data_IF_092432827653
#
_entry.id   IF_092432827653
#
_cell.length_a   1.000
_cell.length_b   1.000
_cell.length_c   1.000
_cell.angle_alpha   90.00
_cell.angle_beta   90.00
_cell.angle_gamma   90.00
#
_symmetry.space_group_name_H-M   'P 1'
#
loop_
_entity.id
_entity.type
_entity.pdbx_description
1 polymer ?
#
# COMPACT_ATOMS: atom_id res chain seq x y z
N UNK A 1 34.88 -26.98 4.20
CA UNK A 1 35.83 -25.50 4.37
C UNK A 1 35.38 -25.47 5.74
N UNK A 2 36.14 -25.60 6.70
CA UNK A 2 36.20 -25.49 8.43
C UNK A 2 35.63 -24.14 8.74
N UNK A 3 36.23 -23.21 8.06
CA UNK A 3 36.37 -21.77 8.39
C UNK A 3 35.12 -21.28 8.16
N UNK A 4 34.19 -21.50 7.29
CA UNK A 4 32.93 -21.09 6.79
C UNK A 4 32.10 -21.79 7.92
N UNK A 5 31.78 -22.80 8.05
CA UNK A 5 31.42 -23.64 9.51
C UNK A 5 31.04 -22.81 10.79
N UNK A 6 32.65 -22.73 10.98
CA UNK A 6 33.07 -21.69 12.17
C UNK A 6 32.50 -20.88 12.09
N UNK A 7 32.65 -19.78 11.28
CA UNK A 7 32.06 -17.95 10.77
C UNK A 7 30.20 -18.27 11.11
N UNK A 8 29.41 -19.29 10.88
CA UNK A 8 28.29 -19.28 10.82
C UNK A 8 27.78 -19.79 12.27
N UNK A 9 28.79 -20.04 13.06
CA UNK A 9 28.76 -21.08 14.26
C UNK A 9 28.79 -19.70 14.91
N UNK A 10 29.46 -18.59 14.97
CA UNK A 10 30.03 -17.81 15.55
C UNK A 10 28.92 -16.31 15.18
N UNK A 11 28.04 -16.70 14.28
CA UNK A 11 27.20 -15.38 13.44
C UNK A 11 25.98 -15.80 14.46
N UNK A 12 25.80 -17.12 14.66
CA UNK A 12 24.41 -17.84 15.56
C UNK A 12 24.74 -17.66 16.89
N UNK A 13 25.96 -17.89 17.52
CA UNK A 13 26.16 -17.42 18.51
C UNK A 13 26.17 -16.14 19.17
N UNK A 14 26.89 -15.09 18.54
CA UNK A 14 26.70 -13.65 18.49
C UNK A 14 24.85 -13.02 18.50
N UNK A 15 24.38 -13.75 17.15
CA UNK A 15 22.78 -13.47 17.53
C UNK A 15 22.67 -13.85 18.88
N UNK A 16 22.48 -14.99 19.37
CA UNK A 16 22.10 -15.68 20.44
C UNK A 16 22.17 -14.70 21.67
N UNK A 17 23.07 -14.41 21.47
CA UNK A 17 23.88 -13.51 22.69
C UNK A 17 23.44 -11.88 23.04
N UNK A 18 22.77 -11.68 21.63
CA UNK A 18 22.54 -10.02 21.50
C UNK A 18 23.48 -9.09 21.27
N UNK A 19 24.65 -10.04 20.24
CA UNK A 19 25.41 -8.97 20.14
C UNK A 19 25.83 -8.82 18.39
N UNK A 20 24.97 -8.41 17.87
CA UNK A 20 24.32 -8.11 16.95
C UNK A 20 25.35 -7.36 15.67
N UNK A 21 26.28 -6.12 16.02
CA UNK A 21 27.55 -5.96 15.76
C UNK A 21 28.31 -6.71 15.07
N UNK A 22 29.11 -7.49 15.82
CA UNK A 22 29.59 -8.63 16.15
C UNK A 22 29.51 -9.99 14.43
N UNK A 23 27.97 -10.07 15.06
CA UNK A 23 27.31 -11.24 13.99
C UNK A 23 27.66 -10.38 12.24
N UNK A 24 27.67 -9.36 12.25
CA UNK A 24 27.62 -8.41 10.87
C UNK A 24 29.04 -8.58 10.35
N UNK A 25 29.93 -8.20 11.18
CA UNK A 25 31.38 -8.47 11.07
C UNK A 25 31.31 -9.76 10.72
N UNK A 26 31.25 -10.78 11.28
CA UNK A 26 31.26 -12.34 11.04
C UNK A 26 30.65 -12.49 10.03
N UNK A 27 29.21 -11.75 8.99
CA UNK A 27 28.87 -12.01 8.20
C UNK A 27 29.89 -11.41 6.73
N UNK A 28 30.65 -10.27 6.99
CA UNK A 28 30.74 -9.68 5.67
C UNK A 28 32.36 -10.21 5.81
N UNK A 29 32.80 -10.98 6.80
CA UNK A 29 34.23 -12.08 6.81
C UNK A 29 33.69 -13.16 6.21
N UNK A 30 32.44 -13.70 6.04
CA UNK A 30 32.13 -15.42 5.44
C UNK A 30 32.19 -14.74 4.07
N UNK A 31 31.65 -13.68 3.62
CA UNK A 31 31.73 -12.80 2.16
C UNK A 31 33.16 -13.12 1.68
N UNK A 32 33.98 -12.46 2.39
CA UNK A 32 35.61 -12.48 1.95
C UNK A 32 36.15 -13.76 1.41
N UNK A 33 35.59 -14.78 2.32
CA UNK A 33 36.29 -15.94 2.74
C UNK A 33 35.81 -16.42 1.34
N UNK A 34 34.14 -16.66 0.54
CA UNK A 34 34.16 -17.22 0.14
C UNK A 34 34.15 -16.42 -1.90
N UNK A 35 34.65 -15.09 -1.82
CA UNK A 35 35.09 -14.17 -2.78
C UNK A 35 36.26 -15.25 -3.51
N UNK A 36 36.67 -15.62 -4.77
CA UNK A 36 37.86 -16.03 -5.55
C UNK A 36 38.44 -14.68 -5.50
N UNK A 37 39.78 -15.43 -5.32
CA UNK A 37 41.11 -13.94 -5.47
C UNK A 37 40.82 -13.33 -6.56
N UNK A 38 40.70 -12.58 -6.55
CA UNK A 38 40.68 -11.45 -7.82
C UNK A 38 41.70 -11.51 -8.76
N UNK A 39 41.76 -12.39 -10.23
CA UNK A 39 42.44 -11.93 -11.20
C UNK A 39 41.38 -11.09 -11.70
N UNK A 40 42.84 -10.10 -12.41
CA UNK A 40 42.33 -8.79 -13.06
C UNK A 40 41.35 -9.08 -14.09
N UNK A 41 40.70 -7.89 -14.39
CA UNK A 41 39.79 -7.70 -15.86
C UNK A 41 38.27 -8.54 -16.17
N UNK A 42 37.75 -8.77 -15.26
CA UNK A 42 36.14 -9.27 -14.94
C UNK A 42 35.37 -8.53 -13.73
N UNK A 43 34.68 -7.80 -14.08
CA UNK A 43 33.56 -7.50 -13.35
C UNK A 43 33.03 -8.67 -12.68
N UNK A 44 33.47 -9.66 -12.27
CA UNK A 44 32.14 -10.94 -11.65
C UNK A 44 31.62 -10.26 -10.68
N UNK A 45 30.15 -10.89 -10.50
CA UNK A 45 29.58 -9.95 -9.26
C UNK A 45 29.81 -10.28 -8.23
N UNK A 46 29.69 -9.60 -7.09
CA UNK A 46 30.04 -10.15 -5.81
C UNK A 46 29.06 -11.42 -5.87
N UNK A 47 30.22 -12.26 -4.80
CA UNK A 47 29.56 -13.64 -4.77
C UNK A 47 28.69 -13.57 -3.66
N UNK A 48 27.52 -14.23 -4.23
CA UNK A 48 26.29 -13.74 -3.18
C UNK A 48 26.21 -14.90 -2.21
N UNK A 49 26.10 -14.15 -1.11
CA UNK A 49 25.97 -15.35 0.23
C UNK A 49 25.12 -16.51 0.23
N UNK A 50 25.30 -17.41 0.63
CA UNK A 50 24.36 -18.36 0.41
C UNK A 50 22.79 -17.92 1.69
N UNK A 51 21.92 -18.17 1.50
CA UNK A 51 20.14 -17.86 1.87
C UNK A 51 20.44 -17.70 3.22
N UNK A 52 21.03 -18.45 3.96
CA UNK A 52 20.89 -18.96 5.31
C UNK A 52 21.76 -18.13 6.24
N UNK A 53 22.77 -17.23 5.01
CA UNK A 53 23.94 -16.31 6.30
C UNK A 53 23.00 -15.01 6.02
N UNK A 54 22.43 -14.72 4.63
CA UNK A 54 21.38 -13.56 4.20
C UNK A 54 20.71 -13.56 5.79
N UNK A 55 19.62 -14.37 5.50
CA UNK A 55 18.82 -14.03 6.87
C UNK A 55 19.38 -13.88 8.37
N UNK A 56 20.46 -14.86 8.44
CA UNK A 56 21.14 -14.13 9.67
C UNK A 56 22.00 -12.69 9.77
N UNK A 57 21.94 -12.25 8.73
CA UNK A 57 22.19 -10.54 8.54
C UNK A 57 20.78 -9.98 8.76
N UNK A 58 20.01 -10.53 7.96
CA UNK A 58 18.49 -9.46 7.96
C UNK A 58 18.25 -9.67 9.87
N UNK A 59 18.58 -10.86 10.56
CA UNK A 59 18.20 -10.68 11.68
C UNK A 59 18.79 -9.83 12.62
N UNK A 60 20.76 -9.74 12.03
CA UNK A 60 21.37 -8.83 12.97
C UNK A 60 21.03 -7.65 12.68
N UNK A 61 20.58 -6.99 11.85
CA UNK A 61 20.27 -5.76 11.41
C UNK A 61 18.75 -5.38 11.62
N UNK A 62 17.89 -6.57 12.11
CA UNK A 62 16.71 -5.79 12.82
C UNK A 62 16.89 -5.86 14.42
N UNK A 63 18.10 -6.65 14.81
CA UNK A 63 18.64 -6.64 16.56
C UNK A 63 19.19 -5.30 16.93
N UNK A 64 19.49 -4.37 15.36
CA UNK A 64 20.15 -3.26 15.73
C UNK A 64 18.86 -2.25 15.23
N UNK A 65 17.98 -2.65 15.04
CA UNK A 65 17.00 -1.59 15.09
C UNK A 65 17.06 -0.44 13.50
N UNK A 66 17.98 -1.44 12.03
CA UNK A 66 18.34 -0.72 11.28
C UNK A 66 17.35 -1.48 9.87
N UNK A 67 15.99 -1.46 10.06
CA UNK A 67 15.14 -1.72 9.24
C UNK A 67 15.42 -1.73 7.68
N UNK A 68 15.73 -0.33 7.52
CA UNK A 68 16.30 0.20 6.08
C UNK A 68 17.10 -0.43 6.09
N UNK A 69 17.91 -1.36 6.57
CA UNK A 69 19.68 -2.20 5.55
C UNK A 69 18.54 -3.63 5.47
N UNK A 70 17.88 -3.88 6.79
CA UNK A 70 17.18 -5.35 6.62
C UNK A 70 16.70 -5.45 5.11
N UNK A 71 16.24 -4.07 4.64
CA UNK A 71 15.22 -4.00 3.76
C UNK A 71 15.76 -4.05 2.57
N UNK A 72 17.15 -3.66 2.73
CA UNK A 72 17.91 -3.70 1.70
C UNK A 72 18.27 -5.26 1.21
N UNK A 73 18.75 -5.49 2.24
CA UNK A 73 19.41 -6.96 2.15
C UNK A 73 18.16 -7.85 1.19
N UNK A 74 16.93 -7.65 1.69
CA UNK A 74 16.16 -8.39 1.47
C UNK A 74 15.84 -8.26 -0.09
N UNK A 75 15.83 -6.99 -0.46
CA UNK A 75 15.56 -6.63 -2.03
C UNK A 75 16.76 -7.10 -2.84
N UNK A 76 18.10 -7.05 -2.20
CA UNK A 76 19.26 -6.88 -3.22
C UNK A 76 19.68 -8.21 -3.20
N UNK A 77 19.28 -9.09 -2.07
CA UNK A 77 19.93 -10.25 -1.94
C UNK A 77 19.49 -11.28 -1.82
N UNK A 78 18.50 -11.24 -1.36
CA UNK A 78 17.60 -12.23 -0.96
C UNK A 78 16.62 -12.63 -2.06
N UNK A 79 16.46 -11.67 -2.94
CA UNK A 79 14.72 -11.91 -3.52
C UNK A 79 15.53 -12.40 -4.48
N UNK A 80 17.15 -12.34 -5.58
CA UNK A 80 17.10 -13.03 -6.67
C UNK A 80 17.61 -13.81 -6.60
N UNK A 81 17.49 -14.79 -5.03
CA UNK A 81 18.20 -16.02 -5.19
C UNK A 81 16.80 -17.19 -6.04
N UNK A 82 17.51 -18.11 -6.17
CA UNK A 82 16.34 -19.32 -6.67
C UNK A 82 16.06 -20.34 -5.77
N UNK A 83 16.45 -20.38 -4.86
CA UNK A 83 16.55 -21.30 -3.41
C UNK A 83 15.95 -20.31 -2.55
N UNK A 84 15.11 -18.88 -2.74
CA UNK A 84 14.04 -18.00 -1.42
C UNK A 84 12.59 -18.26 -1.98
N UNK A 85 11.51 -19.28 -1.24
CA UNK A 85 10.71 -19.38 -0.88
C UNK A 85 9.80 -18.50 -0.29
N UNK A 86 8.71 -18.53 -0.81
CA UNK A 86 7.12 -17.52 -0.12
C UNK A 86 7.41 -17.62 1.11
N UNK A 87 7.72 -18.56 1.63
CA UNK A 87 7.94 -19.06 3.09
C UNK A 87 8.89 -18.08 4.06
N UNK A 88 9.88 -17.82 3.12
CA UNK A 88 11.43 -17.14 3.60
C UNK A 88 11.22 -16.03 3.73
N UNK A 89 10.40 -15.50 2.41
CA UNK A 89 10.59 -14.02 2.28
C UNK A 89 8.88 -13.42 3.29
N UNK A 90 7.95 -14.34 4.02
CA UNK A 90 6.95 -14.36 4.52
C UNK A 90 7.76 -14.21 5.95
N UNK A 91 8.51 -14.93 6.24
CA UNK A 91 9.34 -15.09 7.51
C UNK A 91 10.30 -13.77 8.06
N UNK A 92 11.00 -13.44 6.96
CA UNK A 92 11.76 -12.08 6.92
C UNK A 92 11.12 -11.24 6.82
N UNK A 93 9.70 -10.58 6.60
CA UNK A 93 8.25 -9.61 6.51
C UNK A 93 7.85 -9.35 7.82
N UNK A 94 7.35 -10.82 8.65
CA UNK A 94 7.39 -10.91 9.69
C UNK A 94 7.95 -10.34 10.76
N UNK A 95 9.15 -10.76 10.41
CA UNK A 95 10.65 -9.90 11.73
C UNK A 95 10.55 -8.53 11.18
N UNK A 96 10.38 -7.97 10.37
CA UNK A 96 10.24 -6.44 10.04
C UNK A 96 9.30 -5.66 10.23
N UNK A 97 8.20 -6.13 10.14
CA UNK A 97 6.59 -5.78 10.04
C UNK A 97 6.16 -5.21 11.42
N UNK A 98 6.75 -5.68 12.35
CA UNK A 98 6.40 -4.84 14.08
C UNK A 98 7.19 -4.14 14.35
N UNK A 99 8.13 -3.57 13.64
CA UNK A 99 8.92 -1.96 13.93
C UNK A 99 7.83 -1.16 14.03
N UNK A 100 8.50 0.11 14.43
CA UNK A 100 7.72 1.07 15.08
C UNK A 100 7.64 2.17 13.47
N UNK A 101 6.88 2.67 13.19
CA UNK A 101 6.26 3.36 12.37
C UNK A 101 7.38 4.29 11.43
N UNK A 102 8.22 4.64 12.04
CA UNK A 102 9.12 5.80 11.59
C UNK A 102 10.74 4.71 11.35
N UNK A 103 10.69 3.78 11.76
CA UNK A 103 11.49 2.86 10.86
C UNK A 103 11.07 2.41 9.81
N UNK A 104 9.50 1.89 9.61
CA UNK A 104 8.52 1.66 8.66
C UNK A 104 8.90 1.80 7.24
N UNK A 105 8.67 3.37 7.85
CA UNK A 105 8.53 4.40 6.39
C UNK A 105 9.71 4.52 5.71
N UNK A 106 11.10 4.17 6.17
CA UNK A 106 12.59 4.11 5.99
C UNK A 106 12.35 2.89 5.06
N UNK A 107 11.75 1.68 5.80
CA UNK A 107 12.33 0.42 4.83
C UNK A 107 11.23 0.05 3.70
N UNK A 108 9.74 0.63 4.17
CA UNK A 108 8.85 0.60 2.97
C UNK A 108 8.99 0.64 1.35
N UNK A 109 9.86 1.82 1.05
CA UNK A 109 10.20 1.62 -0.73
C UNK A 109 10.96 0.31 -0.81
N UNK A 110 12.30 -0.23 -0.24
CA UNK A 110 12.15 -1.62 -0.35
C UNK A 110 11.97 -3.12 -0.44
N UNK A 111 10.84 -3.16 1.40
CA UNK A 111 9.61 -3.83 1.02
C UNK A 111 8.62 -3.52 0.15
N UNK A 112 8.64 -2.59 -0.60
CA UNK A 112 7.74 -2.51 -1.95
C UNK A 112 8.30 -3.20 -3.41
N UNK A 113 9.35 -2.77 -2.87
CA UNK A 113 10.41 -3.27 -4.37
C UNK A 113 10.53 -5.08 -4.19
N UNK A 114 10.74 -5.32 -2.85
CA UNK A 114 10.59 -6.62 -2.68
C UNK A 114 8.89 -6.95 -3.17
N UNK A 115 8.54 -6.80 -2.34
CA UNK A 115 6.84 -7.52 -3.61
C UNK A 115 6.70 -7.17 -4.84
N UNK A 116 6.90 -6.11 -5.31
CA UNK A 116 6.61 -6.21 -6.79
C UNK A 116 7.72 -7.08 -7.10
N UNK A 117 8.61 -7.39 -7.11
CA UNK A 117 9.83 -8.17 -7.24
C UNK A 117 9.38 -9.84 -7.04
N UNK A 118 8.79 -10.24 -6.09
CA UNK A 118 8.37 -11.28 -5.76
C UNK A 118 6.61 -11.68 -6.68
N UNK A 119 5.49 -10.75 -6.82
CA UNK A 119 4.92 -10.52 -7.64
C UNK A 119 4.89 -10.68 -9.32
N UNK A 120 6.43 -10.44 -9.64
CA UNK A 120 7.18 -11.00 -11.58
C UNK A 120 7.50 -12.28 -11.11
N UNK A 121 7.49 -12.76 -9.70
CA UNK A 121 8.01 -14.02 -10.33
C UNK A 121 7.05 -15.16 -10.14
N UNK A 122 5.73 -14.77 -9.03
CA UNK A 122 4.90 -15.70 -9.23
C UNK A 122 4.27 -15.48 -11.00
N UNK A 123 4.23 -14.33 -11.38
CA UNK A 123 3.41 -14.11 -13.11
C UNK A 123 4.23 -14.89 -13.62
N UNK A 124 5.88 -14.81 -13.45
CA UNK A 124 6.42 -15.91 -14.71
C UNK A 124 6.35 -17.05 -14.45
N UNK A 125 6.43 -17.90 -13.37
CA UNK A 125 5.79 -19.07 -12.80
C UNK A 125 4.28 -19.34 -13.36
N UNK A 126 3.76 -18.49 -13.29
CA UNK A 126 2.08 -19.00 -13.65
C UNK A 126 2.09 -18.72 -15.33
N UNK A 127 3.31 -17.93 -16.19
CA UNK A 127 3.27 -17.56 -18.04
C UNK A 127 3.94 -19.04 -17.95
N UNK A 128 4.87 -19.66 -17.36
CA UNK A 128 6.12 -20.88 -17.95
C UNK A 128 5.21 -22.09 -17.72
N UNK A 129 4.08 -22.20 -17.64
CA UNK A 129 2.86 -23.16 -17.59
C UNK A 129 3.61 -24.39 -16.59
N UNK A 130 2.99 -25.78 -17.16
CA UNK A 130 3.40 -26.95 -15.69
C UNK A 130 4.72 -27.91 -16.58
N UNK A 131 4.87 -27.31 -17.61
CA UNK A 131 6.49 -27.93 -18.25
C UNK A 131 7.52 -27.76 -17.54
N UNK A 132 8.05 -26.54 -17.22
CA UNK A 132 9.19 -25.90 -16.93
C UNK A 132 9.16 -26.45 -15.05
N UNK A 133 7.71 -26.15 -14.38
CA UNK A 133 7.62 -26.22 -12.44
C UNK A 133 8.34 -27.66 -12.17
N UNK A 134 8.84 -28.31 -12.56
CA UNK A 134 9.81 -29.41 -11.69
C UNK A 134 11.25 -29.09 -11.78
N UNK A 135 11.95 -27.82 -11.73
CA UNK A 135 13.16 -27.75 -11.51
C UNK A 135 13.34 -26.68 -10.35
N UNK A 136 12.57 -25.73 -9.40
CA UNK A 136 13.00 -25.59 -8.43
C UNK A 136 11.34 -25.01 -8.30
N UNK A 137 11.24 -25.26 -6.82
CA UNK A 137 10.09 -24.55 -6.23
C UNK A 137 9.29 -23.49 -6.75
N UNK A 138 7.89 -24.12 -7.76
CA UNK A 138 7.32 -23.10 -8.21
C UNK A 138 6.26 -22.41 -6.94
N UNK A 139 6.79 -21.17 -7.24
CA UNK A 139 6.09 -19.89 -6.53
C UNK A 139 4.48 -19.93 -6.78
N UNK A 140 3.30 -20.43 -5.44
CA UNK A 140 1.97 -20.22 -5.82
C UNK A 140 1.93 -18.91 -6.36
N UNK A 141 0.69 -19.11 -7.18
CA UNK A 141 -0.16 -18.32 -7.61
C UNK A 141 -0.18 -17.00 -6.64
N UNK A 142 -1.09 -17.36 -5.76
CA UNK A 142 -1.54 -16.92 -4.74
C UNK A 142 -0.72 -16.21 -3.19
N UNK A 143 0.54 -16.68 -3.52
CA UNK A 143 1.78 -16.25 -2.69
C UNK A 143 1.98 -14.60 -2.57
N UNK A 144 2.15 -14.04 -3.92
CA UNK A 144 2.16 -12.65 -3.93
C UNK A 144 0.93 -11.56 -3.10
N UNK A 145 0.27 -11.95 -3.54
CA UNK A 145 -1.21 -11.61 -3.11
C UNK A 145 -0.80 -11.81 -1.82
N UNK A 146 -0.93 -12.61 -0.85
CA UNK A 146 -0.99 -12.92 0.73
C UNK A 146 0.37 -12.19 1.31
N UNK A 147 1.42 -12.03 0.51
CA UNK A 147 2.49 -11.30 0.93
C UNK A 147 2.08 -9.43 1.40
N UNK A 148 1.62 -9.13 0.19
CA UNK A 148 1.19 -7.88 -0.40
C UNK A 148 0.30 -7.85 1.02
N UNK A 149 -0.75 -8.61 1.12
CA UNK A 149 -2.06 -8.73 2.08
C UNK A 149 -1.48 -8.37 3.79
N UNK A 150 -0.39 -9.34 4.02
CA UNK A 150 0.20 -9.71 5.79
C UNK A 150 1.08 -7.89 4.99
N UNK A 151 1.93 -7.08 4.90
CA UNK A 151 2.56 -5.76 4.61
C UNK A 151 1.81 -5.11 4.58
N UNK A 152 0.12 -5.13 4.12
CA UNK A 152 -1.01 -3.82 3.81
C UNK A 152 -1.73 -4.18 5.36
N UNK A 153 -1.63 -5.29 5.99
CA UNK A 153 -2.13 -5.26 7.72
C UNK A 153 -1.56 -4.49 8.40
N UNK A 154 -0.01 -5.03 8.33
CA UNK A 154 0.99 -4.16 9.37
C UNK A 154 0.19 -2.95 8.95
N UNK A 155 0.96 -2.42 8.24
CA UNK A 155 0.48 -1.09 8.08
C UNK A 155 -0.53 -0.38 8.45
N UNK A 156 -1.69 -1.30 8.41
CA UNK A 156 -2.85 -0.55 8.45
C UNK A 156 -2.89 -0.88 10.07
N UNK A 157 -1.87 -1.22 11.04
CA UNK A 157 -2.30 -1.18 12.71
C UNK A 157 -1.71 -0.25 13.13
N UNK A 158 -1.13 0.46 11.84
CA UNK A 158 -0.43 2.03 12.37
C UNK A 158 -1.57 2.76 12.49
N UNK A 159 -1.93 3.92 13.64
CA UNK A 159 -2.95 5.26 13.18
C UNK A 159 -2.04 5.74 12.28
N UNK A 160 -3.10 6.82 12.20
CA UNK A 160 -2.80 8.79 11.44
C UNK A 160 -2.53 8.32 9.41
N UNK A 161 -2.24 9.67 9.32
CA UNK A 161 -2.29 9.72 7.81
C UNK A 161 -0.89 9.16 7.18
N UNK A 162 -0.28 9.89 7.76
CA UNK A 162 1.03 8.79 6.88
C UNK A 162 0.84 7.46 7.15
N UNK A 163 0.90 6.57 8.24
CA UNK A 163 0.37 5.22 7.96
C UNK A 163 -0.65 4.56 6.66
N UNK A 164 -1.71 5.60 6.46
CA UNK A 164 -2.63 5.41 5.59
C UNK A 164 -2.33 5.86 3.76
N UNK A 165 -1.10 7.26 3.82
CA UNK A 165 -0.42 7.30 2.72
C UNK A 165 0.26 6.31 2.26
N UNK A 166 0.97 5.53 3.09
CA UNK A 166 2.10 4.21 2.84
C UNK A 166 1.03 3.39 2.46
N UNK A 167 0.26 2.69 2.86
CA UNK A 167 -1.03 1.71 2.47
C UNK A 167 -1.40 2.49 1.12
N UNK A 168 -1.82 3.54 1.16
CA UNK A 168 -2.23 3.53 -0.50
C UNK A 168 -1.68 3.79 -1.24
N UNK A 169 -0.33 4.17 -0.91
CA UNK A 169 0.90 3.74 -2.17
C UNK A 169 0.86 2.84 -2.57
N UNK A 170 1.68 1.73 -1.27
CA UNK A 170 1.47 0.51 -1.82
C UNK A 170 -0.07 -0.62 -2.72
N UNK A 171 -0.81 0.03 -2.15
CA UNK A 171 -1.72 -1.09 -3.20
C UNK A 171 -2.18 -0.18 -4.30
N UNK A 172 -1.61 1.46 -4.83
CA UNK A 172 -1.65 1.97 -5.86
C UNK A 172 -0.73 1.29 -7.27
N UNK A 173 -0.41 0.60 -7.07
CA UNK A 173 0.96 -0.17 -8.12
C UNK A 173 -0.03 -0.93 -8.68
N UNK A 174 0.19 -1.06 -10.41
CA UNK A 174 -1.37 -2.06 -11.42
C UNK A 174 -0.56 -3.14 -10.65
N UNK A 175 0.74 -3.60 -10.54
CA UNK A 175 1.40 -5.22 -10.08
C UNK A 175 0.75 -5.61 -8.91
N UNK A 176 -0.08 -4.74 -8.50
CA UNK A 176 -0.98 -5.30 -6.75
C UNK A 176 -1.76 -5.51 -7.18
N UNK A 177 -2.39 -4.61 -7.88
CA UNK A 177 -4.17 -4.63 -8.10
C UNK A 177 -4.30 -5.77 -8.97
N UNK A 178 -3.71 -6.09 -9.74
CA UNK A 178 -3.65 -7.43 -10.69
C UNK A 178 -3.35 -8.37 -9.61
N UNK A 179 -2.45 -8.53 -9.08
CA UNK A 179 -2.57 -10.10 -8.02
C UNK A 179 -3.29 -10.32 -7.24
N UNK A 180 -3.86 -8.85 -6.65
CA UNK A 180 -4.95 -9.06 -5.34
C UNK A 180 -6.11 -9.90 -6.07
N UNK A 181 -6.50 -8.76 -7.23
CA UNK A 181 -7.89 -9.42 -8.22
C UNK A 181 -7.91 -10.32 -8.70
N UNK A 182 -7.05 -11.35 -9.05
CA UNK A 182 -7.08 -12.97 -9.18
C UNK A 182 -7.01 -13.61 -8.11
N UNK A 183 -6.32 -13.13 -6.64
CA UNK A 183 -6.89 -13.95 -5.52
C UNK A 183 -8.40 -14.00 -5.12
N UNK A 184 -9.44 -14.25 -4.65
CA UNK A 184 -10.54 -14.04 -4.48
C UNK A 184 -10.45 -14.02 -2.96
N UNK A 185 -9.62 -14.91 -1.72
CA UNK A 185 -10.05 -14.71 -0.43
C UNK A 185 -8.47 -13.05 -0.10
N UNK A 186 -7.41 -13.18 -0.63
CA UNK A 186 -6.77 -11.95 -0.36
C UNK A 186 -7.37 -10.69 -0.87
N UNK A 187 -8.29 -10.76 -1.68
CA UNK A 187 -9.26 -9.43 -1.79
C UNK A 187 -10.28 -8.91 -1.17
N UNK A 188 -11.05 -10.37 -1.03
CA UNK A 188 -12.09 -9.67 0.11
C UNK A 188 -12.04 -9.99 1.72
N UNK A 189 -10.38 -10.12 2.02
CA UNK A 189 -9.97 -9.43 3.46
C UNK A 189 -9.33 -8.63 3.21
N UNK A 190 -8.48 -8.09 1.86
CA UNK A 190 -8.14 -6.38 1.93
C UNK A 190 -9.21 -5.80 1.51
N UNK A 191 -9.89 -6.03 1.09
CA UNK A 191 -11.71 -5.60 1.23
C UNK A 191 -12.08 -4.88 2.50
N UNK A 192 -12.21 -6.19 3.30
CA UNK A 192 -12.68 -5.85 4.75
C UNK A 192 -11.98 -4.75 5.32
N UNK A 193 -10.64 -5.09 5.72
CA UNK A 193 -9.20 -3.94 6.22
C UNK A 193 -9.79 -3.12 5.64
N UNK A 194 -9.87 -2.05 4.04
CA UNK A 194 -9.88 -1.06 3.98
C UNK A 194 -11.24 -0.42 3.88
N UNK A 195 -12.14 -1.30 4.20
CA UNK A 195 -13.54 -0.74 4.81
C UNK A 195 -13.60 -0.53 5.97
N UNK A 196 -13.30 -1.45 6.64
CA UNK A 196 -13.31 -0.96 8.45
C UNK A 196 -12.20 0.06 8.54
N UNK A 197 -11.24 0.27 7.85
CA UNK A 197 -10.31 1.67 8.62
C UNK A 197 -11.08 2.62 7.96
N UNK A 198 -11.57 2.85 6.77
CA UNK A 198 -12.50 3.42 6.25
C UNK A 198 -13.44 4.20 7.02
N UNK A 199 -14.29 3.59 7.69
CA UNK A 199 -15.46 3.45 8.36
C UNK A 199 -15.28 4.21 9.80
N UNK A 200 -13.52 3.42 10.55
CA UNK A 200 -13.13 4.32 11.82
C UNK A 200 -13.01 5.45 11.35
N UNK A 201 -12.62 6.11 10.69
CA UNK A 201 -12.05 7.69 10.16
C UNK A 201 -13.28 8.17 9.78
N UNK A 202 -14.48 8.07 9.04
CA UNK A 202 -15.73 8.13 8.90
C UNK A 202 -16.20 8.57 10.54
N UNK A 203 -16.14 7.85 11.18
CA UNK A 203 -16.46 8.18 12.56
C UNK A 203 -15.89 9.31 13.69
N UNK A 204 -14.41 9.23 13.51
CA UNK A 204 -13.54 10.59 13.42
C UNK A 204 -13.66 11.57 12.39
N UNK A 205 -15.12 12.15 11.92
CA UNK A 205 -15.41 12.69 11.05
C UNK A 205 -14.25 13.07 10.34
N UNK A 206 -13.13 12.88 9.80
CA UNK A 206 -12.19 13.04 9.03
C UNK A 206 -12.43 12.46 7.53
N UNK A 207 -13.73 12.99 6.60
CA UNK A 207 -14.12 12.64 5.64
C UNK A 207 -13.25 12.37 4.47
N UNK A 208 -12.28 12.85 4.55
CA UNK A 208 -11.47 13.22 3.14
C UNK A 208 -10.42 11.85 2.88
N UNK A 209 -10.14 11.51 4.46
CA UNK A 209 -9.14 10.44 4.52
C UNK A 209 -10.28 8.74 4.38
N UNK A 210 -11.32 9.27 5.02
CA UNK A 210 -12.67 8.26 4.63
C UNK A 210 -12.68 7.89 3.51
N UNK A 211 -13.05 8.90 2.22
CA UNK A 211 -13.43 8.73 1.21
C UNK A 211 -12.02 8.19 0.09
N UNK A 212 -11.14 8.60 1.04
CA UNK A 212 -9.89 7.89 -0.24
C UNK A 212 -9.24 6.31 0.26
N UNK A 213 -9.81 6.10 1.46
CA UNK A 213 -10.22 4.83 1.93
C UNK A 213 -10.96 3.78 1.39
N UNK A 214 -12.66 4.43 1.31
CA UNK A 214 -13.09 3.51 0.42
C UNK A 214 -13.14 3.46 -1.47
N UNK A 215 -12.42 4.71 -1.59
CA UNK A 215 -12.20 4.43 -2.74
C UNK A 215 -11.05 3.35 -2.97
N UNK A 216 -10.08 3.37 -2.44
CA UNK A 216 -9.53 1.91 -2.54
C UNK A 216 -9.85 0.84 -2.19
N UNK A 217 -10.93 0.94 -1.38
CA UNK A 217 -11.89 -0.49 -0.86
C UNK A 217 -12.33 -0.80 -2.41
N UNK A 218 -13.53 0.19 -2.73
CA UNK A 218 -13.99 -0.21 -4.04
C UNK A 218 -13.44 -0.90 -5.48
N UNK A 219 -12.34 -0.61 -5.26
CA UNK A 219 -11.00 -1.77 -5.87
C UNK A 219 -11.45 -2.87 -6.28
N UNK A 220 -11.31 -3.40 -4.91
CA UNK A 220 -11.59 -4.76 -4.38
C UNK A 220 -12.91 -5.42 -4.01
N UNK A 221 -13.75 -4.80 -3.95
CA UNK A 221 -14.82 -5.23 -3.89
C UNK A 221 -15.37 -5.94 -4.84
N UNK A 222 -15.77 -7.37 -4.35
CA UNK A 222 -16.06 -8.54 -5.85
C UNK A 222 -16.31 -8.02 -7.07
N UNK A 223 -15.97 -8.12 -8.06
CA UNK A 223 -16.48 -7.54 -9.05
C UNK A 223 -17.85 -7.87 -9.55
N UNK A 224 -18.39 -7.37 -10.17
CA UNK A 224 -20.08 -7.74 -9.85
C UNK A 224 -21.35 -7.15 -9.65
N UNK A 225 -21.16 -5.86 -8.89
CA UNK A 225 -22.07 -5.35 -8.39
C UNK A 225 -22.46 -5.99 -6.92
N UNK A 226 -22.11 -6.52 -6.20
CA UNK A 226 -22.37 -7.94 -5.03
C UNK A 226 -23.09 -6.05 -3.99
N UNK A 227 -23.30 -7.01 -2.74
CA UNK A 227 -23.91 -6.04 -1.55
C UNK A 227 -22.80 -5.50 -1.13
N UNK A 228 -21.43 -6.13 -1.03
CA UNK A 228 -20.23 -5.22 -0.79
C UNK A 228 -19.70 -4.10 -1.23
N UNK A 229 -19.72 -4.25 -2.53
CA UNK A 229 -19.91 -3.02 -4.12
C UNK A 229 -20.87 -1.45 -3.50
N UNK A 230 -22.26 -1.84 -3.56
CA UNK A 230 -23.30 -1.39 -3.38
C UNK A 230 -23.13 -0.46 -2.18
N UNK A 231 -22.54 -1.30 -1.02
CA UNK A 231 -22.25 -0.86 0.19
C UNK A 231 -21.19 0.17 0.32
N UNK A 232 -20.03 -0.36 -0.07
CA UNK A 232 -18.83 0.56 -0.20
C UNK A 232 -19.36 2.14 -1.34
N UNK A 233 -20.05 2.08 -2.43
CA UNK A 233 -20.19 3.10 -2.90
C UNK A 233 -21.12 3.68 -2.29
N UNK A 234 -22.18 3.58 -1.16
CA UNK A 234 -22.90 4.45 -0.63
C UNK A 234 -22.02 5.08 0.38
N UNK A 235 -21.32 4.60 0.95
CA UNK A 235 -20.72 5.02 2.27
C UNK A 235 -19.64 6.07 1.39
N UNK A 236 -19.43 6.14 0.49
CA UNK A 236 -18.33 7.14 -0.31
C UNK A 236 -18.82 8.04 -0.75
N UNK A 237 -20.27 8.05 -1.40
CA UNK A 237 -21.52 8.87 -1.80
C UNK A 237 -21.51 9.63 -0.11
N UNK A 238 -21.59 9.11 1.08
CA UNK A 238 -21.96 9.92 1.67
C UNK A 238 -20.41 10.83 2.27
N UNK A 239 -19.52 10.46 2.05
CA UNK A 239 -18.08 11.36 2.39
C UNK A 239 -18.04 12.12 1.36
N UNK A 240 -18.48 12.03 0.21
CA UNK A 240 -18.81 13.17 -0.85
C UNK A 240 -19.38 14.19 -0.27
N UNK A 241 -20.74 13.72 -0.07
CA UNK A 241 -22.16 14.68 0.61
C UNK A 241 -21.82 15.40 1.91
N UNK A 242 -20.87 15.03 2.51
CA UNK A 242 -20.28 15.20 3.81
C UNK A 242 -19.29 16.47 3.62
N UNK A 243 -18.63 16.39 2.58
CA UNK A 243 -17.38 17.33 2.28
C UNK A 243 -17.88 18.55 1.45
N UNK A 244 -19.20 18.78 0.97
CA UNK A 244 -19.86 19.35 0.40
C UNK A 244 -19.57 19.51 -1.31
N UNK A 245 -19.71 17.97 -1.76
CA UNK A 245 -19.47 17.97 -3.15
C UNK A 245 -20.63 16.66 -3.23
N UNK A 246 -21.84 17.70 -3.68
CA UNK A 246 -23.16 16.43 -3.75
C UNK A 246 -23.23 16.05 -5.32
N UNK A 247 -22.30 16.85 -6.39
CA UNK A 247 -22.13 16.08 -7.57
C UNK A 247 -21.79 15.29 -7.76
N UNK A 248 -20.24 14.82 -6.93
CA UNK A 248 -19.55 13.90 -6.96
C UNK A 248 -20.03 12.57 -6.19
N UNK A 249 -21.02 12.76 -5.00
CA UNK A 249 -21.99 12.19 -4.32
C UNK A 249 -23.11 11.38 -5.24
N UNK A 250 -24.05 12.30 -5.83
CA UNK A 250 -24.51 11.39 -7.23
C UNK A 250 -24.16 10.48 -7.90
N UNK A 251 -23.05 10.78 -8.46
CA UNK A 251 -22.40 9.98 -9.18
C UNK A 251 -22.07 8.41 -8.43
N UNK A 252 -21.48 8.30 -7.47
CA UNK A 252 -21.19 7.29 -6.70
C UNK A 252 -22.55 6.37 -6.11
N UNK A 253 -23.29 7.45 -5.93
CA UNK A 253 -24.64 6.74 -5.80
C UNK A 253 -25.36 6.03 -7.14
N UNK A 254 -24.89 6.76 -8.41
CA UNK A 254 -25.72 6.19 -9.11
C UNK A 254 -25.25 4.89 -9.80
N UNK A 255 -23.27 4.78 -9.14
CA UNK A 255 -22.98 3.28 -9.14
C UNK A 255 -23.81 1.77 -8.83
N UNK A 256 -23.72 2.81 -7.48
CA UNK A 256 -24.90 1.68 -6.67
C UNK A 256 -26.52 1.40 -7.00
N UNK A 257 -26.78 2.00 -7.26
CA UNK A 257 -27.64 2.27 -8.19
C UNK A 257 -28.32 1.28 -9.30
N UNK A 258 -26.93 0.95 -10.39
CA UNK A 258 -27.20 0.41 -11.40
C UNK A 258 -27.07 -1.21 -10.90
N UNK A 259 -27.13 -1.43 -9.56
CA UNK A 259 -26.91 -3.08 -9.25
C UNK A 259 -28.46 -2.71 -7.88
N UNK A 260 -28.75 -1.93 -7.22
CA UNK A 260 -29.95 -2.11 -6.10
C UNK A 260 -30.61 -0.70 -6.58
N UNK A 261 -31.10 -1.01 -7.29
CA UNK A 261 -32.19 0.26 -7.70
C UNK A 261 -33.32 0.12 -6.65
N UNK A 262 -33.84 1.52 -5.90
CA UNK A 262 -34.85 1.43 -5.72
C UNK A 262 -34.87 0.93 -4.17
N UNK A 263 -34.11 0.98 -3.34
CA UNK A 263 -34.11 1.00 -2.10
C UNK A 263 -34.48 2.61 -1.19
N UNK A 264 -34.74 2.75 -0.36
CA UNK A 264 -35.38 3.85 0.26
C UNK A 264 -34.35 4.32 1.14
N UNK A 265 -33.34 3.67 1.34
CA UNK A 265 -31.40 4.33 1.97
C UNK A 265 -31.41 5.42 0.49
N UNK A 266 -31.28 4.68 -0.53
CA UNK A 266 -30.83 5.39 -1.99
C UNK A 266 -31.67 6.28 -2.41
N UNK A 267 -32.81 6.21 -2.28
CA UNK A 267 -34.12 7.29 -2.58
C UNK A 267 -33.56 8.54 -2.11
N UNK A 268 -33.89 8.70 -0.15
CA UNK A 268 -33.50 9.46 0.62
C UNK A 268 -32.38 10.04 0.18
N UNK A 269 -31.16 9.44 0.17
CA UNK A 269 -29.85 10.02 -0.26
C UNK A 269 -29.76 10.96 -1.30
N UNK A 270 -30.16 10.38 -2.76
CA UNK A 270 -30.31 11.03 -3.69
C UNK A 270 -31.35 12.36 -3.77
N UNK A 271 -32.71 11.88 -2.91
CA UNK A 271 -33.17 13.33 -2.79
C UNK A 271 -32.61 14.67 -1.92
N UNK A 272 -31.61 13.47 -0.70
CA UNK A 272 -30.63 15.30 0.02
C UNK A 272 -29.94 15.87 -1.04
N UNK A 273 -29.24 14.87 -2.01
CA UNK A 273 -28.31 15.74 -2.79
C UNK A 273 -29.02 16.80 -3.50
N UNK A 274 -30.36 16.39 -4.25
CA UNK A 274 -30.33 16.98 -5.26
C UNK A 274 -31.16 18.33 -4.32
N UNK A 275 -31.61 18.48 -3.30
CA UNK A 275 -32.27 19.56 -2.28
C UNK A 275 -30.63 20.39 -2.30
N UNK A 276 -29.61 19.88 -1.87
CA UNK A 276 -28.68 20.47 -1.55
C UNK A 276 -28.02 21.24 -2.66
N UNK A 277 -28.14 20.62 -4.18
CA UNK A 277 -27.86 21.07 -5.20
C UNK A 277 -28.31 22.40 -5.72
N UNK A 278 -29.99 22.51 -5.48
CA UNK A 278 -30.84 23.44 -5.69
C UNK A 278 -30.37 24.46 -4.55
N UNK A 279 -30.29 24.15 -3.66
CA UNK A 279 -30.24 25.47 -2.63
C UNK A 279 -28.40 25.73 -3.01
N UNK A 280 -27.18 25.39 -3.48
CA UNK A 280 -26.00 25.68 -3.80
C UNK A 280 -26.75 26.61 -5.24
N UNK A 281 -27.15 26.50 -5.67
CA UNK A 281 -27.83 27.25 -7.10
C UNK A 281 -28.69 28.40 -6.64
N UNK A 282 -29.62 27.91 -5.54
CA UNK A 282 -30.67 29.34 -5.37
C UNK A 282 -29.44 30.62 -5.14
N UNK A 283 -27.99 30.22 -4.35
CA UNK A 283 -27.66 30.81 -3.42
C UNK A 283 -26.41 31.39 -4.43
N UNK A 284 -26.16 30.71 -5.32
CA UNK A 284 -25.11 31.16 -6.58
C UNK A 284 -26.09 32.52 -7.31
N UNK A 285 -27.18 31.89 -7.98
CA UNK A 285 -28.33 33.29 -8.32
C UNK A 285 -28.24 34.47 -7.41
N UNK A 286 -28.74 34.04 -5.88
CA UNK A 286 -28.58 35.37 -5.04
C UNK A 286 -27.43 36.10 -5.10
N UNK A 287 -25.93 35.68 -5.34
CA UNK A 287 -24.95 36.28 -5.16
C UNK A 287 -24.84 37.30 -6.80
N UNK A 288 -24.82 36.61 -7.64
CA UNK A 288 -24.63 36.99 -9.00
C UNK A 288 -25.53 38.26 -9.14
N UNK A 289 -26.85 38.28 -8.68
CA UNK A 289 -27.59 39.49 -8.91
C UNK A 289 -27.20 40.25 -7.65
N UNK A 290 -27.33 40.01 -6.71
CA UNK A 290 -26.23 40.72 -5.82
C UNK A 290 -24.84 41.44 -6.35
N UNK A 291 -24.37 41.15 -7.08
CA UNK A 291 -22.88 41.27 -7.69
C UNK A 291 -23.39 42.54 -9.10
N UNK A 292 -24.11 41.98 -9.19
CA UNK A 292 -24.53 42.60 -10.56
C UNK A 292 -25.46 44.02 -10.06
N UNK A 293 -26.02 43.83 -9.52
CA UNK A 293 -27.35 45.11 -8.24
C UNK A 293 -25.64 45.98 -7.58
N UNK A 294 -24.99 45.37 -6.89
CA UNK A 294 -23.76 46.35 -6.80
C UNK A 294 -22.44 46.96 -7.68
N UNK A 295 -22.82 46.30 -8.83
CA UNK A 295 -21.83 46.77 -9.67
C UNK A 295 -22.75 47.89 -10.42
N UNK A 296 -23.96 47.64 -11.02
CA UNK A 296 -25.05 48.91 -11.19
C UNK A 296 -25.48 49.89 -10.90
N UNK A 297 -24.97 49.76 -9.41
CA UNK A 297 -25.28 50.60 -8.38
C UNK A 297 -23.72 51.80 -7.65
N UNK A 298 -22.74 51.06 -8.23
CA UNK A 298 -21.70 51.87 -8.18
C UNK A 298 -21.00 52.36 -9.54
N UNK A 299 -21.96 52.77 -10.57
CA UNK A 299 -21.63 53.83 -11.41
C UNK A 299 -22.27 54.76 -11.40
N UNK A 300 -23.15 54.82 -10.49
CA UNK A 300 -23.86 56.21 -10.40
C UNK A 300 -23.55 57.68 -9.33
N UNK A 301 -22.30 57.13 -9.33
CA UNK A 301 -21.89 58.47 -8.13
C UNK A 301 -20.14 58.80 -8.97
N UNK A 302 -20.17 59.44 -9.72
CA UNK A 302 -19.29 60.33 -10.28
C UNK A 302 -19.54 61.46 -11.46
N UNK A 303 -20.55 61.88 -10.83
CA UNK A 303 -21.32 63.70 -11.53
C UNK A 303 -21.11 63.99 -10.73
N UNK A 304 -20.54 65.34 -10.19
CA UNK A 304 -20.86 66.51 -9.76
C UNK A 304 -19.45 66.92 -8.56
N UNK A 305 -18.23 67.75 -9.49
CA UNK A 305 -18.10 68.89 -8.65
C UNK A 305 -16.69 68.85 -9.31
N UNK A 306 -16.50 70.06 -9.80
CA UNK A 306 -15.48 71.05 -10.33
C UNK A 306 -15.27 71.99 -11.24
N UNK A 307 -16.45 73.23 -10.75
CA UNK A 307 -16.18 74.28 -12.09
C UNK A 307 -15.64 75.27 -10.69
N UNK A 308 -14.71 76.27 -10.74
CA UNK A 308 -13.53 77.07 -10.20
C UNK A 308 -12.68 76.86 -10.06
#
# INVERSE_FOLDING_TARGET
>A
DMRQQLLKLLISGSLHSGIFESALSYIEEYGSVRAPPCTADVAVPPARLPLDVLLLGLQAHMGLGRAAEAAAVLVRDMEPQPGCSPAVVKAALSNLLPAPLEQLSSALPAITACLLACLARCRRAEEAGSRAAAAAAAWPPTAGAELVLMVATAVASHEGPTAEGHLLNLLAHDDVVAAICHATDPRDRLHRLLYARATAAYHQADHASSARLFAAALLYASGGGGAPYCRTARMLSNCYAAMGQPRRALGYLDLAAAHEPHTVTHLLLRLRLLLSLQEAAEQGHAAGTQAAVSLALGVGGAAGRGME
#
